data_IF_131157666719
#
_entry.id   IF_131157666719
#
_cell.length_a   1.000
_cell.length_b   1.000
_cell.length_c   1.000
_cell.angle_alpha   90.00
_cell.angle_beta   90.00
_cell.angle_gamma   90.00
#
_symmetry.space_group_name_H-M   'P 1'
#
loop_
_entity.id
_entity.type
_entity.pdbx_description
1 polymer ?
#
# COMPACT_ATOMS: atom_id res chain seq x y z
N UNK A 1 27.39 -13.14 15.42
CA UNK A 1 27.73 -11.94 14.11
C UNK A 1 26.97 -10.68 14.93
N UNK A 2 28.14 -9.67 14.69
CA UNK A 2 27.16 -8.29 15.36
C UNK A 2 26.56 -7.42 15.09
N UNK A 3 25.85 -6.82 15.79
CA UNK A 3 24.15 -5.90 16.00
C UNK A 3 25.20 -4.84 14.58
N UNK A 4 26.49 -4.51 15.23
CA UNK A 4 26.87 -2.96 14.11
C UNK A 4 26.98 -3.44 12.55
N UNK A 5 27.64 -4.83 12.06
CA UNK A 5 27.69 -5.62 10.93
C UNK A 5 26.68 -5.57 10.46
N UNK A 6 25.24 -5.72 10.67
CA UNK A 6 24.38 -6.16 10.00
C UNK A 6 23.35 -4.97 9.63
N UNK A 7 23.87 -4.14 10.98
CA UNK A 7 23.22 -2.58 10.01
C UNK A 7 23.99 -2.32 8.92
N UNK A 8 25.05 -2.34 9.13
CA UNK A 8 26.68 -2.16 7.97
C UNK A 8 25.40 -2.66 6.41
N UNK A 9 25.48 -3.93 6.76
CA UNK A 9 25.32 -4.92 5.55
C UNK A 9 23.66 -4.13 4.79
N UNK A 10 22.81 -3.74 6.06
CA UNK A 10 21.49 -3.34 5.87
C UNK A 10 21.55 -2.37 4.65
N UNK A 11 22.33 -1.31 5.58
CA UNK A 11 22.54 0.25 4.66
C UNK A 11 23.20 -0.34 3.30
N UNK A 12 24.13 -1.39 3.47
CA UNK A 12 25.21 -1.22 1.77
C UNK A 12 24.11 -2.17 0.64
N UNK A 13 22.82 -2.57 1.51
CA UNK A 13 21.79 -3.41 0.43
C UNK A 13 20.86 -2.29 0.09
N UNK A 14 20.63 -1.38 0.91
CA UNK A 14 20.17 0.25 0.39
C UNK A 14 20.82 1.18 -0.60
N UNK A 15 22.12 0.87 -0.69
CA UNK A 15 23.35 1.69 -1.30
C UNK A 15 22.71 2.22 -2.70
N UNK A 16 22.54 0.68 -3.46
CA UNK A 16 22.58 0.96 -5.13
C UNK A 16 21.64 1.57 -5.54
N UNK A 17 20.41 1.39 -4.80
CA UNK A 17 19.06 1.83 -5.49
C UNK A 17 18.38 3.00 -4.83
N UNK A 18 18.52 3.33 -3.75
CA UNK A 18 17.77 4.44 -2.65
C UNK A 18 18.22 5.85 -3.41
N UNK A 19 19.86 5.95 -3.32
CA UNK A 19 19.76 7.56 -4.03
C UNK A 19 19.47 7.56 -5.61
N UNK A 20 19.33 6.74 -6.47
CA UNK A 20 18.83 6.69 -7.59
C UNK A 20 17.64 6.60 -7.29
N UNK A 21 16.72 6.19 -6.81
CA UNK A 21 15.23 6.36 -6.34
C UNK A 21 14.86 8.14 -6.13
N UNK A 22 15.77 8.50 -5.06
CA UNK A 22 15.77 9.61 -4.80
C UNK A 22 15.99 11.07 -5.92
N UNK A 23 16.83 10.70 -6.18
CA UNK A 23 17.20 11.59 -7.70
C UNK A 23 16.43 11.80 -8.59
N UNK A 24 15.96 10.81 -9.44
CA UNK A 24 15.21 10.66 -10.19
C UNK A 24 13.39 10.58 -9.94
N UNK A 25 13.40 10.68 -8.70
CA UNK A 25 11.52 10.96 -8.01
C UNK A 25 12.02 12.58 -7.81
N UNK A 26 12.74 12.53 -6.77
CA UNK A 26 12.92 14.28 -7.06
C UNK A 26 12.75 15.20 -8.30
N UNK A 27 13.76 14.73 -9.12
CA UNK A 27 13.24 15.49 -10.41
C UNK A 27 12.17 15.41 -11.51
N UNK A 28 11.53 14.32 -11.23
CA UNK A 28 10.58 14.03 -11.73
C UNK A 28 9.21 14.30 -11.31
N UNK A 29 8.75 14.73 -10.04
CA UNK A 29 8.31 15.61 -9.46
C UNK A 29 8.56 16.82 -9.40
N UNK A 30 9.36 17.40 -9.32
CA UNK A 30 9.24 18.68 -9.26
C UNK A 30 9.74 19.36 -10.81
N UNK A 31 9.69 18.25 -11.62
CA UNK A 31 10.15 18.57 -13.54
C UNK A 31 8.17 19.44 -13.62
N UNK A 32 7.41 19.22 -13.34
CA UNK A 32 5.65 19.80 -13.39
C UNK A 32 5.58 20.22 -12.04
N UNK A 33 4.28 20.76 -12.16
CA UNK A 33 3.45 21.02 -10.92
C UNK A 33 2.28 20.01 -10.66
N UNK A 34 1.88 20.33 -9.41
CA UNK A 34 0.70 19.45 -9.29
C UNK A 34 -0.20 19.04 -10.17
N UNK A 35 -0.22 17.58 -10.60
CA UNK A 35 -1.31 17.24 -11.68
C UNK A 35 -2.62 17.43 -11.02
N UNK A 36 -3.38 17.75 -12.30
CA UNK A 36 -5.09 18.53 -12.24
C UNK A 36 -5.75 17.20 -11.55
N UNK A 37 -7.14 17.34 -10.93
CA UNK A 37 -7.81 16.19 -10.11
C UNK A 37 -7.89 15.57 -9.25
N UNK A 38 -6.16 14.76 -9.12
CA UNK A 38 -5.60 14.34 -7.98
C UNK A 38 -4.96 14.93 -7.12
N UNK A 39 -3.39 15.69 -7.49
CA UNK A 39 -2.69 16.40 -6.69
C UNK A 39 -2.91 17.59 -6.35
N UNK A 40 -3.83 18.55 -7.07
CA UNK A 40 -4.17 19.86 -6.96
C UNK A 40 -5.63 19.96 -6.14
N UNK A 41 -6.59 18.60 -6.20
CA UNK A 41 -7.62 18.41 -5.06
C UNK A 41 -7.45 18.08 -4.18
N UNK A 42 -6.11 16.90 -3.59
CA UNK A 42 -5.37 16.96 -2.32
C UNK A 42 -5.20 17.95 -1.62
N UNK A 43 -4.24 18.55 -2.21
CA UNK A 43 -3.64 19.92 -1.62
C UNK A 43 -4.54 20.90 -1.67
N UNK A 44 -5.26 21.42 -2.28
CA UNK A 44 -6.41 21.81 -2.12
C UNK A 44 -7.03 22.00 -0.96
N UNK A 45 -7.58 20.41 -0.21
CA UNK A 45 -8.43 20.01 0.64
C UNK A 45 -7.22 20.36 2.46
N UNK A 46 -6.15 20.06 1.66
CA UNK A 46 -5.80 19.79 2.79
C UNK A 46 -4.86 21.90 3.19
N UNK A 47 -4.99 22.93 2.38
CA UNK A 47 -4.67 23.79 2.66
C UNK A 47 -6.00 24.70 2.83
N UNK A 48 -7.26 24.11 2.15
CA UNK A 48 -8.21 25.27 3.22
C UNK A 48 -8.25 24.43 4.56
N UNK A 49 -8.00 22.90 5.12
CA UNK A 49 -8.15 22.61 6.19
C UNK A 49 -7.06 23.53 7.03
N UNK A 50 -5.80 23.89 6.86
CA UNK A 50 -4.76 24.08 7.60
C UNK A 50 -5.48 25.90 7.34
N UNK A 51 -5.87 26.26 6.56
CA UNK A 51 -6.44 28.08 6.61
C UNK A 51 -7.25 28.27 7.57
N UNK A 52 -8.60 26.95 8.04
CA UNK A 52 -9.50 27.48 8.63
C UNK A 52 -9.12 26.45 10.19
N UNK A 53 -8.06 26.01 10.17
CA UNK A 53 -7.72 25.42 11.54
C UNK A 53 -8.08 24.10 11.55
N UNK A 54 -9.09 23.42 10.57
CA UNK A 54 -9.71 22.09 10.92
C UNK A 54 -9.10 21.37 10.63
N UNK A 55 -8.39 20.92 11.91
CA UNK A 55 -7.44 19.75 11.54
C UNK A 55 -8.16 18.35 12.14
N UNK A 56 -9.34 18.50 12.25
CA UNK A 56 -10.42 17.02 12.66
C UNK A 56 -11.39 17.08 11.77
N UNK A 57 -11.86 18.07 10.65
CA UNK A 57 -13.00 17.94 9.78
C UNK A 57 -12.06 18.19 8.34
N UNK A 58 -11.81 17.28 7.30
CA UNK A 58 -11.77 17.84 6.04
C UNK A 58 -12.38 18.91 5.52
N UNK A 59 -11.90 20.17 4.84
CA UNK A 59 -12.92 21.15 4.13
C UNK A 59 -12.24 21.13 2.91
N UNK A 60 -13.25 21.43 1.88
CA UNK A 60 -12.67 22.31 0.53
C UNK A 60 -13.39 23.01 0.20
N UNK A 61 -12.85 24.21 -0.50
CA UNK A 61 -13.68 25.27 -0.47
C UNK A 61 -14.84 26.05 0.65
N UNK A 62 -14.20 26.01 1.59
CA UNK A 62 -14.95 26.44 2.61
C UNK A 62 -16.12 25.58 3.19
N UNK A 63 -15.94 24.15 2.65
CA UNK A 63 -17.60 22.94 2.88
C UNK A 63 -16.90 21.87 3.51
N UNK A 64 -17.50 21.59 5.03
CA UNK A 64 -17.03 19.84 4.94
C UNK A 64 -16.95 18.59 4.17
N UNK A 65 -15.33 18.36 3.71
CA UNK A 65 -15.31 17.14 2.80
C UNK A 65 -14.98 16.16 3.46
N UNK A 66 -16.20 15.09 2.97
CA UNK A 66 -16.55 13.99 3.67
C UNK A 66 -15.57 12.64 2.92
N UNK A 67 -15.00 12.79 1.91
CA UNK A 67 -14.92 11.49 0.82
C UNK A 67 -13.48 11.08 1.48
N UNK A 68 -12.88 11.86 2.14
CA UNK A 68 -11.24 11.42 2.42
C UNK A 68 -11.47 11.08 3.77
N UNK A 69 -10.41 10.11 4.50
CA UNK A 69 -10.06 10.19 6.05
C UNK A 69 -8.68 11.30 6.25
N UNK A 70 -8.43 11.36 7.15
CA UNK A 70 -7.66 12.59 7.54
C UNK A 70 -5.70 12.53 7.37
N UNK A 71 -5.69 11.17 7.25
CA UNK A 71 -4.05 10.72 7.87
C UNK A 71 -2.96 11.09 6.91
N UNK A 72 -2.84 11.56 5.46
CA UNK A 72 -2.43 12.28 4.75
C UNK A 72 -2.36 13.87 5.16
N UNK A 73 -3.43 14.27 5.57
CA UNK A 73 -3.09 15.39 6.03
C UNK A 73 -2.58 16.03 7.27
N UNK A 74 -2.65 14.99 8.23
CA UNK A 74 -2.10 15.41 9.09
C UNK A 74 -0.09 15.24 8.47
N UNK A 75 0.05 14.34 8.00
CA UNK A 75 1.17 14.67 7.63
C UNK A 75 1.82 15.38 6.64
N UNK A 76 0.71 16.26 5.85
CA UNK A 76 1.67 17.38 5.34
C UNK A 76 1.54 19.00 6.41
N UNK A 77 0.68 18.70 7.03
CA UNK A 77 0.48 19.66 8.62
C UNK A 77 1.95 19.35 8.97
N UNK A 78 2.28 18.27 9.76
CA UNK A 78 3.63 17.85 10.50
C UNK A 78 4.71 18.52 9.49
N UNK A 79 5.19 18.78 8.59
CA UNK A 79 5.77 19.15 7.90
C UNK A 79 5.43 20.78 7.60
N UNK A 80 4.60 21.27 7.09
CA UNK A 80 4.26 22.88 7.37
C UNK A 80 3.88 23.30 8.67
N UNK A 81 4.24 22.89 9.80
CA UNK A 81 4.57 23.18 11.04
C UNK A 81 5.75 23.87 11.51
N UNK A 82 6.37 23.05 10.69
CA UNK A 82 8.35 23.23 10.64
C UNK A 82 8.38 23.57 9.50
N UNK A 83 8.46 23.41 8.10
CA UNK A 83 8.87 24.55 6.78
C UNK A 83 8.22 25.34 6.64
N UNK A 84 7.13 25.95 6.74
CA UNK A 84 5.98 26.81 6.30
C UNK A 84 5.19 26.41 5.48
N UNK A 85 3.87 26.68 4.89
CA UNK A 85 3.13 26.12 4.39
C UNK A 85 3.64 26.40 2.64
N UNK A 86 3.95 25.51 1.80
CA UNK A 86 4.35 25.22 0.58
C UNK A 86 3.90 23.56 -0.27
N UNK A 87 4.37 23.28 -1.28
CA UNK A 87 3.58 22.25 -2.15
C UNK A 87 4.95 21.47 -1.72
N UNK A 88 6.74 21.98 -1.81
CA UNK A 88 7.59 21.41 -1.34
C UNK A 88 7.53 20.20 -0.30
N UNK A 89 6.81 20.59 0.97
CA UNK A 89 6.51 19.24 2.08
C UNK A 89 6.07 18.39 1.17
N UNK A 90 4.66 18.43 1.36
CA UNK A 90 3.96 17.18 0.27
C UNK A 90 4.71 16.55 -0.82
N UNK A 91 5.27 17.18 -1.80
CA UNK A 91 6.30 16.40 -2.54
C UNK A 91 6.97 15.35 -2.49
N UNK A 92 8.17 16.10 -1.15
CA UNK A 92 9.07 15.68 -0.74
C UNK A 92 8.62 13.79 -0.02
N UNK A 93 7.17 14.04 0.51
CA UNK A 93 6.52 13.45 1.50
C UNK A 93 6.53 12.25 0.49
N UNK A 94 5.86 12.06 -0.63
CA UNK A 94 5.55 11.42 -1.51
C UNK A 94 7.13 10.58 -2.30
N UNK A 95 7.87 11.46 -2.31
CA UNK A 95 9.29 10.63 -2.87
C UNK A 95 9.48 9.74 -1.75
N UNK A 96 9.37 10.15 -0.05
CA UNK A 96 9.79 9.45 0.72
C UNK A 96 8.69 7.81 0.73
N UNK A 97 7.55 8.28 1.00
CA UNK A 97 6.60 7.30 0.61
C UNK A 97 7.04 6.42 -0.10
N UNK A 98 7.22 6.96 -1.40
CA UNK A 98 7.68 5.69 -2.90
C UNK A 98 9.10 5.13 -2.04
N UNK A 99 10.15 5.54 -1.59
CA UNK A 99 11.24 4.79 -0.94
C UNK A 99 10.59 4.39 0.32
N UNK A 100 9.83 4.34 1.32
CA UNK A 100 9.49 3.24 2.00
C UNK A 100 9.33 2.16 1.52
N UNK A 101 7.88 2.06 0.25
CA UNK A 101 7.86 0.91 -0.14
C UNK A 101 8.56 0.14 -0.83
N UNK A 102 9.57 0.62 -1.56
CA UNK A 102 10.89 -0.36 -2.20
C UNK A 102 11.32 -1.04 -0.69
N UNK A 103 12.21 0.16 0.72
CA UNK A 103 12.46 -0.64 1.72
C UNK A 103 11.38 -1.51 2.47
N UNK A 104 10.26 -1.49 2.17
CA UNK A 104 9.22 -2.82 2.64
C UNK A 104 8.98 -3.64 1.57
N UNK A 105 8.92 -4.04 0.57
CA UNK A 105 9.45 -5.13 -0.47
C UNK A 105 10.19 -5.52 -0.61
N UNK A 106 11.41 -4.66 -0.43
CA UNK A 106 12.77 -5.81 0.13
C UNK A 106 12.98 -6.98 1.03
N UNK A 107 12.19 -5.75 2.66
CA UNK A 107 11.66 -6.59 3.85
C UNK A 107 10.95 -7.51 3.74
N UNK A 108 9.95 -7.66 2.75
CA UNK A 108 9.04 -8.56 2.09
C UNK A 108 9.55 -10.20 1.95
N UNK A 109 10.34 -9.47 0.90
CA UNK A 109 11.36 -10.53 -0.24
C UNK A 109 11.79 -11.06 0.67
N UNK A 110 12.86 -10.83 1.45
CA UNK A 110 14.03 -11.44 2.32
C UNK A 110 13.23 -12.68 3.57
N UNK A 111 11.98 -11.89 4.20
CA UNK A 111 11.03 -13.13 4.87
C UNK A 111 10.25 -14.23 4.25
N UNK A 112 9.80 -13.39 2.90
CA UNK A 112 9.69 -14.77 2.14
C UNK A 112 10.27 -15.60 1.25
N UNK A 113 11.52 -15.34 0.63
CA UNK A 113 12.13 -15.97 -0.01
C UNK A 113 13.60 -16.32 0.86
N UNK A 114 13.75 -16.61 2.00
CA UNK A 114 15.23 -16.41 2.29
C UNK A 114 16.54 -17.31 2.14
N UNK A 115 16.11 -18.23 1.27
CA UNK A 115 16.70 -19.15 0.71
C UNK A 115 17.45 -18.37 -0.83
N UNK A 116 16.74 -17.37 -1.44
CA UNK A 116 16.97 -16.85 -2.85
C UNK A 116 17.37 -15.56 -2.74
N UNK A 117 17.94 -14.78 -2.01
CA UNK A 117 18.49 -13.49 -1.79
C UNK A 117 18.46 -12.50 -2.50
N UNK A 118 18.31 -13.12 -4.29
CA UNK A 118 18.41 -12.50 -5.81
C UNK A 118 17.15 -11.66 -5.60
N UNK A 119 15.99 -12.06 -5.11
CA UNK A 119 14.93 -11.51 -5.16
C UNK A 119 14.66 -10.85 -4.37
N UNK A 120 15.12 -10.53 -2.89
CA UNK A 120 15.70 -9.36 -2.08
C UNK A 120 16.19 -8.23 -2.75
N UNK A 121 17.32 -8.65 -3.39
CA UNK A 121 18.56 -7.40 -4.07
C UNK A 121 17.57 -7.49 -4.96
N UNK A 122 16.65 -7.78 -6.01
CA UNK A 122 16.21 -7.21 -6.95
C UNK A 122 14.47 -6.54 -6.62
N UNK A 123 13.94 -6.66 -5.72
CA UNK A 123 12.55 -6.33 -5.73
C UNK A 123 12.65 -4.76 -5.29
N UNK A 124 13.48 -4.31 -5.20
CA UNK A 124 13.91 -2.44 -5.28
C UNK A 124 13.49 -2.08 -6.53
N UNK A 125 14.43 -2.36 -7.25
CA UNK A 125 14.82 -2.29 -8.35
C UNK A 125 13.49 -2.37 -9.54
N UNK A 126 13.31 -3.35 -9.43
CA UNK A 126 12.29 -4.37 -9.98
C UNK A 126 10.53 -3.58 -9.72
N UNK A 127 10.37 -2.38 -8.66
CA UNK A 127 9.13 -2.13 -8.05
C UNK A 127 9.29 -0.26 -9.06
N UNK A 128 10.82 -0.32 -8.04
CA UNK A 128 11.23 1.24 -8.92
C UNK A 128 10.73 1.79 -10.42
N UNK A 129 11.53 0.41 -11.25
CA UNK A 129 11.07 0.24 -12.88
C UNK A 129 9.84 0.32 -13.65
N UNK A 130 8.47 -0.02 -12.41
CA UNK A 130 7.42 0.05 -12.89
C UNK A 130 6.76 1.54 -13.32
N UNK A 131 6.78 2.02 -14.85
CA UNK A 131 5.99 3.22 -14.73
C UNK A 131 5.14 3.64 -14.34
N UNK A 132 4.08 2.91 -14.74
CA UNK A 132 2.71 3.40 -14.11
C UNK A 132 2.71 3.43 -11.92
N UNK A 133 3.40 2.78 -11.84
CA UNK A 133 3.80 2.69 -10.11
C UNK A 133 4.29 4.06 -9.87
N UNK A 134 5.67 4.51 -10.55
CA UNK A 134 6.66 5.09 -10.48
C UNK A 134 5.55 6.19 -10.91
N UNK A 135 5.29 7.20 -11.71
CA UNK A 135 4.42 7.99 -11.77
C UNK A 135 3.16 7.87 -10.97
N UNK A 136 2.44 6.88 -10.25
CA UNK A 136 1.65 7.17 -9.74
C UNK A 136 1.16 7.73 -8.25
N UNK A 137 2.54 6.75 -7.95
CA UNK A 137 3.05 7.16 -6.63
C UNK A 137 3.50 8.43 -6.31
N UNK A 138 4.13 9.47 -7.36
CA UNK A 138 4.50 10.76 -7.41
C UNK A 138 3.76 11.52 -7.44
N UNK A 139 1.91 11.19 -7.14
CA UNK A 139 0.95 12.06 -7.44
C UNK A 139 0.46 12.40 -6.07
N UNK A 140 0.00 13.25 -5.84
CA UNK A 140 -0.17 13.71 -4.08
C UNK A 140 -1.75 12.96 -3.66
N UNK A 141 -1.65 11.67 -3.88
CA UNK A 141 -2.72 10.56 -3.98
C UNK A 141 -2.12 9.70 -2.37
N UNK A 142 -3.36 9.09 -2.22
CA UNK A 142 -3.69 8.71 -0.66
C UNK A 142 -3.05 6.66 -1.06
N UNK A 143 -2.84 6.39 -2.13
CA UNK A 143 -2.81 4.93 -2.56
C UNK A 143 -1.52 4.88 -2.39
N UNK A 144 -0.58 5.76 -2.76
CA UNK A 144 0.77 5.26 -2.10
C UNK A 144 1.56 5.11 -0.63
N UNK A 145 0.48 5.86 0.22
CA UNK A 145 0.14 5.95 1.53
C UNK A 145 -0.08 4.63 1.97
N UNK A 146 -1.16 4.34 1.47
CA UNK A 146 -1.41 2.80 1.79
C UNK A 146 -1.23 2.20 1.28
N UNK A 147 -0.66 2.05 -0.32
CA UNK A 147 0.69 0.48 -0.13
C UNK A 147 1.82 0.76 0.52
N UNK A 148 2.52 1.44 1.34
CA UNK A 148 2.96 1.51 2.79
C UNK A 148 2.27 0.32 3.96
N UNK A 149 1.02 1.33 4.61
CA UNK A 149 0.52 0.55 5.18
C UNK A 149 -0.02 -1.19 4.88
N UNK A 150 -0.15 -1.29 4.06
CA UNK A 150 -0.49 -2.87 3.20
C UNK A 150 0.87 -3.40 3.45
N UNK A 151 1.82 -3.19 2.63
CA UNK A 151 2.58 -3.75 2.54
C UNK A 151 3.70 -4.01 4.28
N UNK A 152 3.56 -2.78 5.56
CA UNK A 152 3.88 -2.98 6.51
C UNK A 152 3.25 -3.97 7.04
N UNK A 153 2.05 -4.31 7.06
CA UNK A 153 0.91 -5.26 7.63
C UNK A 153 1.11 -6.39 7.36
N UNK A 154 1.29 -6.68 6.43
CA UNK A 154 1.97 -8.03 5.42
C UNK A 154 3.10 -8.25 6.07
N UNK A 155 4.04 -7.85 6.02
CA UNK A 155 5.51 -7.80 6.73
C UNK A 155 4.92 -8.12 8.18
N UNK A 156 4.43 -7.36 9.29
CA UNK A 156 3.65 -7.70 10.48
C UNK A 156 3.55 -8.99 10.48
N UNK A 157 2.84 -9.91 9.48
CA UNK A 157 1.94 -11.35 9.52
C UNK A 157 3.44 -12.15 9.40
N UNK A 158 4.32 -11.62 8.61
CA UNK A 158 5.58 -12.97 8.36
C UNK A 158 6.27 -12.86 9.46
N UNK A 159 6.87 -14.50 9.43
CA UNK A 159 8.21 -14.55 10.84
C UNK A 159 8.90 -13.99 10.38
N UNK A 160 10.18 -13.77 11.66
CA UNK A 160 11.55 -13.54 11.06
C UNK A 160 12.43 -13.76 11.73
N UNK A 161 13.73 -14.28 11.58
CA UNK A 161 14.62 -14.86 11.81
C UNK A 161 15.18 -14.81 13.51
N UNK A 162 14.30 -14.27 13.92
CA UNK A 162 14.61 -14.60 15.68
C UNK A 162 13.05 -14.37 16.12
N UNK A 163 12.00 -14.67 15.45
CA UNK A 163 10.96 -14.64 16.18
C UNK A 163 9.63 -15.38 14.50
N UNK A 164 9.42 -16.59 15.60
CA UNK A 164 8.36 -17.08 14.35
C UNK A 164 6.91 -16.54 14.47
N UNK A 165 6.84 -15.98 15.73
CA UNK A 165 5.01 -15.47 15.99
C UNK A 165 5.10 -14.43 15.16
N UNK A 166 4.23 -14.26 14.47
CA UNK A 166 3.56 -12.78 13.85
C UNK A 166 3.46 -11.21 14.85
N UNK A 167 3.69 -10.28 14.24
CA UNK A 167 3.87 -9.14 15.17
C UNK A 167 3.11 -8.51 15.46
N UNK A 168 1.77 -8.77 15.59
CA UNK A 168 0.19 -8.55 15.70
C UNK A 168 0.01 -6.82 16.31
N UNK A 169 0.67 -6.75 17.08
CA UNK A 169 0.83 -4.90 17.58
C UNK A 169 1.28 -4.22 16.49
N UNK A 170 2.30 -4.81 15.44
CA UNK A 170 2.68 -3.57 14.70
C UNK A 170 1.58 -4.23 13.08
N UNK A 171 1.30 -5.81 13.37
CA UNK A 171 -0.44 -5.38 12.22
C UNK A 171 -1.47 -4.85 12.43
N UNK A 172 -1.56 -4.64 13.65
CA UNK A 172 -2.80 -3.25 14.64
C UNK A 172 -2.48 -2.15 14.04
N UNK A 173 -1.08 -1.33 14.38
CA UNK A 173 -0.98 0.00 13.87
C UNK A 173 -0.90 0.31 12.31
N UNK A 174 -0.51 -0.74 11.73
CA UNK A 174 -0.30 -0.63 10.46
C UNK A 174 -1.81 -0.57 9.68
N UNK A 175 -2.31 -1.30 10.32
CA UNK A 175 -4.04 -1.68 10.10
C UNK A 175 -5.26 -0.42 10.18
N UNK A 176 -4.61 0.07 11.16
CA UNK A 176 -5.37 1.60 11.94
C UNK A 176 -4.98 2.62 11.42
N UNK A 177 -3.77 2.63 10.66
CA UNK A 177 -3.35 3.65 9.67
C UNK A 177 -3.50 3.70 8.19
N UNK A 178 -4.09 2.14 7.86
CA UNK A 178 -4.47 2.60 6.67
C UNK A 178 -5.62 2.71 6.86
N UNK A 179 -6.61 2.42 7.46
CA UNK A 179 -8.08 2.48 7.71
C UNK A 179 -8.20 4.04 7.68
N UNK A 180 -6.71 4.91 8.59
CA UNK A 180 -7.03 6.56 8.87
C UNK A 180 -6.58 6.85 7.21
N UNK A 181 -5.79 5.94 6.35
CA UNK A 181 -5.63 6.88 4.90
C UNK A 181 -6.57 6.86 4.08
N UNK A 182 -7.27 5.44 3.80
CA UNK A 182 -8.67 5.03 2.60
C UNK A 182 -9.14 4.63 2.78
N UNK A 183 -9.48 4.42 4.67
CA UNK A 183 -10.94 3.87 4.70
C UNK A 183 -10.87 2.42 4.95
N UNK A 184 -11.98 1.62 4.58
CA UNK A 184 -12.60 0.11 5.10
C UNK A 184 -11.63 -0.40 3.64
N UNK A 185 -11.08 0.38 2.57
CA UNK A 185 -10.23 -0.19 1.69
C UNK A 185 -9.00 -0.99 1.63
N UNK A 186 -8.48 -0.25 2.95
CA UNK A 186 -7.25 -1.00 3.41
C UNK A 186 -7.52 -2.50 3.79
N UNK A 187 -8.50 -3.06 4.62
CA UNK A 187 -8.99 -4.33 4.70
C UNK A 187 -9.26 -5.29 3.30
N UNK A 188 -9.55 -4.70 2.23
CA UNK A 188 -9.56 -5.15 0.99
C UNK A 188 -8.30 -5.96 0.79
N UNK A 189 -6.95 -5.13 1.13
CA UNK A 189 -5.58 -5.80 0.50
C UNK A 189 -4.89 -6.41 1.54
N UNK A 190 -5.43 -6.43 3.18
CA UNK A 190 -4.62 -7.56 3.62
C UNK A 190 -5.51 -8.56 4.54
N UNK A 191 -7.32 -8.27 4.45
CA UNK A 191 -7.71 -9.36 5.39
C UNK A 191 -7.53 -10.62 5.05
N UNK A 192 -7.90 -10.99 3.75
CA UNK A 192 -7.93 -12.41 3.65
C UNK A 192 -6.43 -12.87 3.15
N UNK A 193 -5.20 -12.12 3.09
CA UNK A 193 -3.77 -12.61 3.47
C UNK A 193 -4.03 -13.43 5.12
N UNK A 194 -4.45 -12.02 6.04
CA UNK A 194 -4.66 -12.81 7.21
C UNK A 194 -5.69 -14.16 7.42
N UNK A 195 -6.63 -14.01 7.26
CA UNK A 195 -7.97 -15.10 7.53
C UNK A 195 -7.41 -16.49 6.34
N UNK A 196 -6.64 -16.54 5.57
CA UNK A 196 -6.12 -17.52 4.48
C UNK A 196 -4.66 -17.84 5.65
N UNK A 197 -4.55 -16.89 6.34
CA UNK A 197 -3.00 -17.49 7.24
C UNK A 197 -2.89 -18.73 7.69
N UNK A 198 -3.39 -19.68 7.79
CA UNK A 198 -3.10 -21.38 8.41
C UNK A 198 -2.64 -21.71 7.00
N UNK A 199 -3.11 -21.16 5.87
CA UNK A 199 -2.72 -21.92 4.30
C UNK A 199 -1.26 -22.10 4.37
N UNK A 200 -1.19 -20.84 4.08
CA UNK A 200 0.24 -20.19 3.57
C UNK A 200 1.63 -20.08 4.78
N UNK A 201 0.88 -19.73 6.18
CA UNK A 201 2.01 -19.38 7.67
C UNK A 201 1.94 -21.09 8.67
N UNK A 202 2.68 -21.06 8.86
CA UNK A 202 3.69 -22.66 9.48
C UNK A 202 2.62 -22.11 10.94
N UNK A 203 3.60 -21.40 11.63
CA UNK A 203 2.34 -21.02 13.10
C UNK A 203 1.17 -20.27 13.24
N UNK A 204 0.63 -19.90 12.00
CA UNK A 204 -1.02 -19.97 12.01
C UNK A 204 -1.66 -20.90 12.16
N UNK A 205 -0.69 -22.22 11.11
CA UNK A 205 -1.85 -23.49 11.07
C UNK A 205 -2.01 -24.28 12.56
N UNK A 206 -0.27 -24.19 13.41
CA UNK A 206 -0.12 -24.60 14.71
C UNK A 206 -1.33 -23.71 15.64
N UNK A 207 -1.22 -22.83 15.72
CA UNK A 207 -1.36 -21.70 16.31
C UNK A 207 -2.35 -20.80 16.16
N UNK A 208 -3.62 -21.65 15.56
CA UNK A 208 -5.03 -21.06 14.80
C UNK A 208 -6.03 -20.01 15.66
N UNK A 209 -6.18 -20.50 17.15
CA UNK A 209 -6.54 -19.54 18.01
C UNK A 209 -6.06 -18.19 18.62
N UNK A 210 -4.58 -18.05 18.22
CA UNK A 210 -4.02 -17.00 18.98
C UNK A 210 -3.87 -16.30 17.37
N UNK A 211 -3.52 -17.09 15.94
CA UNK A 211 -3.71 -16.30 15.13
C UNK A 211 -4.69 -15.25 14.69
N UNK A 212 -5.92 -16.14 14.83
CA UNK A 212 -7.35 -15.33 14.76
C UNK A 212 -7.98 -14.58 15.89
N UNK A 213 -7.15 -14.70 16.99
CA UNK A 213 -7.66 -13.88 18.51
C UNK A 213 -7.11 -12.89 18.32
N UNK A 214 -5.22 -12.95 18.04
CA UNK A 214 -4.83 -11.79 18.20
C UNK A 214 -4.65 -10.83 16.68
N UNK A 215 -5.51 -11.50 15.85
CA UNK A 215 -5.52 -10.49 14.57
C UNK A 215 -7.03 -10.17 14.74
N UNK A 216 -7.38 -10.48 15.42
CA UNK A 216 -8.79 -9.84 15.43
C UNK A 216 -9.19 -8.67 16.36
N UNK A 217 -8.17 -9.03 17.40
CA UNK A 217 -7.79 -7.87 18.59
C UNK A 217 -7.31 -6.84 17.76
N UNK A 218 -6.29 -6.78 16.54
CA UNK A 218 -5.64 -5.96 16.16
C UNK A 218 -6.23 -5.29 15.09
N UNK A 219 -7.44 -5.96 14.48
CA UNK A 219 -8.63 -5.41 13.75
C UNK A 219 -9.24 -4.42 14.58
N UNK A 220 -9.76 -4.89 15.98
CA UNK A 220 -10.26 -4.16 16.76
C UNK A 220 -9.61 -2.62 16.98
N UNK A 221 -8.31 -2.52 17.68
CA UNK A 221 -7.42 -1.91 17.60
C UNK A 221 -7.58 -0.44 16.14
N UNK A 222 -7.45 -1.39 14.90
CA UNK A 222 -7.39 -0.75 13.92
C UNK A 222 -8.73 0.23 13.59
N UNK A 223 -9.59 -0.47 13.94
CA UNK A 223 -11.08 0.19 14.27
C UNK A 223 -11.24 1.32 14.86
N UNK A 224 -11.02 1.18 16.03
CA UNK A 224 -10.70 2.29 17.16
C UNK A 224 -10.43 3.09 17.22
N UNK A 225 -8.69 3.02 15.96
CA UNK A 225 -8.13 3.96 15.85
C UNK A 225 -8.74 4.68 14.44
N UNK A 226 -9.52 4.31 13.69
CA UNK A 226 -10.45 5.20 12.47
C UNK A 226 -11.34 5.42 13.29
N UNK A 227 -11.82 5.18 14.47
CA UNK A 227 -13.02 5.61 15.15
C UNK A 227 -12.76 6.60 15.66
N UNK A 228 -11.85 7.02 16.78
CA UNK A 228 -10.91 7.80 17.29
C UNK A 228 -11.56 8.86 16.53
N UNK A 229 -10.87 9.26 15.41
CA UNK A 229 -11.08 10.55 14.53
C UNK A 229 -12.92 10.61 13.91
N UNK A 230 -13.24 9.77 13.38
CA UNK A 230 -14.13 9.60 12.50
C UNK A 230 -15.57 10.03 13.27
N UNK A 231 -15.89 9.69 14.88
CA UNK A 231 -16.72 9.96 15.85
C UNK A 231 -16.43 11.93 16.13
N UNK A 232 -15.32 11.96 16.69
CA UNK A 232 -14.80 13.45 16.73
C UNK A 232 -15.15 14.51 15.10
N UNK A 233 -14.94 13.51 14.07
CA UNK A 233 -14.98 14.62 12.75
C UNK A 233 -16.58 14.62 12.83
N UNK A 234 -17.39 13.56 12.94
CA UNK A 234 -18.59 14.13 12.74
C UNK A 234 -19.09 14.46 13.16
N UNK A 235 -18.81 14.65 14.52
CA UNK A 235 -19.45 15.44 15.42
C UNK A 235 -19.30 16.89 15.27
N UNK A 236 -18.22 17.19 15.11
CA UNK A 236 -17.60 18.76 14.11
C UNK A 236 -18.64 19.03 13.17
N UNK A 237 -17.96 18.88 11.88
CA UNK A 237 -18.67 18.77 10.33
C UNK A 237 -20.15 19.07 10.44
N UNK A 238 -21.12 18.94 11.30
CA UNK A 238 -22.52 19.13 11.24
C UNK A 238 -23.19 17.50 10.71
N UNK A 239 -24.47 18.00 11.00
CA UNK A 239 -25.50 16.54 10.37
C UNK A 239 -25.07 16.38 9.11
N UNK A 240 -25.28 16.88 7.91
CA UNK A 240 -25.11 16.52 6.98
C UNK A 240 -23.67 15.87 6.50
N UNK A 241 -22.83 16.53 6.92
CA UNK A 241 -21.21 16.05 6.67
C UNK A 241 -21.37 14.35 7.73
N UNK A 242 -22.14 14.20 9.12
CA UNK A 242 -21.97 13.41 9.61
C UNK A 242 -23.08 11.93 8.67
N UNK A 243 -23.98 11.89 8.01
CA UNK A 243 -24.89 11.23 7.45
C UNK A 243 -23.67 10.96 6.11
N UNK A 244 -22.88 11.94 5.53
CA UNK A 244 -22.05 11.51 4.23
C UNK A 244 -21.22 10.94 5.06
N UNK A 245 -20.33 10.90 5.70
CA UNK A 245 -19.13 9.97 6.39
C UNK A 245 -19.74 9.02 6.95
N UNK A 246 -20.63 8.50 7.66
CA UNK A 246 -21.23 7.68 8.27
C UNK A 246 -22.15 6.08 7.26
N UNK A 247 -22.63 7.20 6.59
CA UNK A 247 -24.42 5.84 5.46
C UNK A 247 -24.16 6.43 4.00
N UNK A 248 -23.32 7.71 3.62
CA UNK A 248 -23.16 7.63 2.07
C UNK A 248 -21.64 6.82 1.71
N UNK A 249 -20.91 6.99 2.51
CA UNK A 249 -19.48 6.18 1.88
C UNK A 249 -19.95 4.73 2.05
N UNK A 250 -20.85 4.22 2.81
CA UNK A 250 -21.38 2.84 2.70
C UNK A 250 -22.71 2.20 1.80
N UNK A 251 -23.64 3.53 1.62
CA UNK A 251 -24.61 3.53 0.90
C UNK A 251 -24.62 3.97 -0.79
N UNK A 252 -23.90 5.25 -0.23
CA UNK A 252 -23.97 6.07 -1.69
C UNK A 252 -22.85 5.55 -2.59
N UNK A 253 -21.73 5.21 -2.57
CA UNK A 253 -20.77 4.93 -3.55
C UNK A 253 -21.23 4.04 -4.25
N UNK A 254 -22.37 3.27 -3.99
CA UNK A 254 -23.18 1.62 -4.92
C UNK A 254 -24.14 2.57 -5.99
N UNK A 255 -24.33 4.10 -5.74
CA UNK A 255 -24.85 4.87 -6.93
C UNK A 255 -24.05 5.54 -7.40
N UNK A 256 -23.18 5.95 -7.01
CA UNK A 256 -21.79 7.04 -7.96
C UNK A 256 -20.77 5.64 -8.62
N UNK A 257 -21.18 4.25 -8.11
CA UNK A 257 -19.86 3.30 -8.70
C UNK A 257 -20.52 3.28 -10.03
N UNK A 258 -22.08 3.63 -10.26
CA UNK A 258 -22.62 3.65 -11.82
C UNK A 258 -21.82 4.56 -12.99
N UNK A 259 -21.16 5.09 -12.41
CA UNK A 259 -20.70 6.47 -13.33
C UNK A 259 -19.08 5.71 -13.44
N UNK A 260 -18.60 5.06 -13.07
CA UNK A 260 -17.15 4.44 -13.04
C UNK A 260 -17.16 2.79 -13.41
N UNK A 261 -18.87 2.41 -13.78
CA UNK A 261 -19.15 1.20 -14.38
C UNK A 261 -18.02 0.35 -15.19
N UNK A 262 -16.94 -0.73 -14.84
CA UNK A 262 -16.44 -1.42 -15.92
C UNK A 262 -16.56 -2.69 -15.41
N UNK A 263 -16.92 -3.83 -16.73
CA UNK A 263 -16.68 -5.03 -16.95
C UNK A 263 -15.87 -5.39 -16.23
N UNK A 264 -16.11 -6.91 -15.32
CA UNK A 264 -15.53 -7.80 -14.56
C UNK A 264 -14.12 -8.07 -15.18
N UNK A 265 -13.79 -7.93 -16.37
CA UNK A 265 -12.67 -8.14 -16.85
C UNK A 265 -11.66 -7.10 -16.98
N UNK A 266 -12.05 -5.79 -16.58
CA UNK A 266 -11.41 -4.77 -17.10
C UNK A 266 -10.25 -4.69 -16.57
N UNK A 267 -9.41 -5.02 -15.35
CA UNK A 267 -8.53 -5.33 -14.91
C UNK A 267 -7.03 -6.47 -15.85
N UNK A 268 -7.46 -6.92 -16.08
CA UNK A 268 -7.11 -8.08 -17.13
C UNK A 268 -6.17 -7.28 -18.15
N UNK A 269 -7.17 -6.42 -18.69
CA UNK A 269 -5.89 -5.84 -20.18
C UNK A 269 -5.10 -4.78 -19.52
N UNK A 270 -5.43 -4.63 -18.71
CA UNK A 270 -4.24 -3.54 -17.47
C UNK A 270 -3.43 -3.95 -16.92
N UNK A 271 -2.91 -5.05 -16.84
CA UNK A 271 -1.94 -6.24 -16.64
C UNK A 271 -0.75 -5.33 -16.79
N UNK A 272 -0.62 -5.60 -18.31
CA UNK A 272 0.68 -5.54 -18.96
C UNK A 272 0.64 -3.73 -18.80
N UNK A 273 0.01 -2.74 -18.65
CA UNK A 273 0.33 -1.27 -18.18
C UNK A 273 0.50 -1.20 -16.82
N UNK A 274 0.20 -2.26 -15.87
CA UNK A 274 0.91 -2.22 -14.49
C UNK A 274 2.03 -2.94 -14.49
N UNK A 275 2.55 -3.56 -15.48
CA UNK A 275 3.65 -4.39 -15.52
C UNK A 275 5.09 -3.98 -16.13
N UNK A 276 4.74 -2.70 -16.93
CA UNK A 276 5.30 -2.32 -17.81
C UNK A 276 6.50 -1.27 -17.01
N UNK A 277 7.93 -1.74 -17.53
CA UNK A 277 8.65 -2.02 -19.25
C UNK A 277 8.81 -3.67 -19.09
N UNK A 278 8.10 -4.86 -17.92
CA UNK A 278 8.43 -5.84 -18.37
C UNK A 278 7.56 -6.75 -18.85
N UNK A 279 5.90 -6.06 -19.25
CA UNK A 279 5.45 -7.06 -19.84
C UNK A 279 5.71 -6.68 -21.22
N UNK A 280 7.13 -6.08 -22.04
CA UNK A 280 7.50 -5.93 -23.08
C UNK A 280 8.60 -6.90 -22.92
N UNK A 281 9.15 -7.57 -21.77
CA UNK A 281 10.14 -8.85 -21.65
C UNK A 281 9.37 -9.81 -21.87
N UNK A 282 10.07 -10.61 -23.07
CA UNK A 282 9.11 -11.91 -23.33
C UNK A 282 9.89 -13.22 -22.25
N UNK A 283 10.73 -12.77 -21.69
CA UNK A 283 11.41 -13.90 -20.02
C UNK A 283 10.19 -13.82 -19.15
N UNK A 284 9.76 -12.58 -18.73
CA UNK A 284 8.87 -12.34 -17.96
C UNK A 284 7.77 -12.89 -17.71
N UNK A 285 7.34 -12.94 -19.14
CA UNK A 285 5.84 -14.22 -19.24
C UNK A 285 6.20 -15.53 -19.39
N UNK A 286 7.51 -15.85 -19.83
CA UNK A 286 7.99 -17.37 -19.78
C UNK A 286 8.10 -17.89 -18.33
N UNK A 287 8.90 -16.81 -17.83
CA UNK A 287 9.37 -17.20 -15.95
C UNK A 287 7.80 -17.54 -15.52
N UNK A 288 6.62 -16.28 -15.56
CA UNK A 288 5.42 -16.69 -14.71
C UNK A 288 4.65 -17.48 -15.14
N UNK A 289 4.56 -17.98 -16.48
CA UNK A 289 4.05 -19.23 -17.24
C UNK A 289 4.57 -20.43 -16.77
N UNK A 290 5.72 -20.64 -16.54
CA UNK A 290 6.86 -21.54 -15.63
C UNK A 290 6.27 -22.12 -14.33
N UNK A 291 5.02 -21.28 -13.35
CA UNK A 291 4.85 -21.26 -12.11
C UNK A 291 3.94 -22.24 -12.15
N UNK A 292 3.95 -22.89 -11.60
CA UNK A 292 3.39 -24.63 -11.34
C UNK A 292 3.86 -24.93 -10.05
N UNK A 293 2.83 -25.89 -9.77
CA UNK A 293 2.77 -27.07 -8.13
C UNK A 293 3.94 -28.00 -8.19
N UNK A 294 4.43 -28.23 -6.88
CA UNK A 294 3.61 -27.85 -5.74
C UNK A 294 4.23 -26.36 -5.19
N UNK A 295 3.09 -25.51 -4.75
CA UNK A 295 3.53 -24.16 -4.47
C UNK A 295 4.21 -24.21 -3.08
N UNK A 296 5.59 -23.39 -3.13
CA UNK A 296 6.53 -22.83 -2.12
C UNK A 296 5.82 -21.73 -0.96
N UNK A 297 5.93 -21.70 0.13
CA UNK A 297 5.19 -20.89 1.30
C UNK A 297 5.20 -19.44 0.56
N UNK A 298 5.90 -19.04 0.58
CA UNK A 298 6.02 -17.32 -0.21
C UNK A 298 5.10 -17.66 -1.59
N UNK A 299 5.26 -18.79 -2.33
CA UNK A 299 4.35 -18.38 -3.54
C UNK A 299 2.57 -18.83 -2.94
N UNK A 300 2.11 -19.40 -1.97
CA UNK A 300 0.94 -19.58 -0.86
C UNK A 300 0.82 -18.16 -0.42
N UNK A 301 1.67 -17.12 -0.03
CA UNK A 301 1.40 -15.91 0.50
C UNK A 301 1.02 -15.08 -0.42
N UNK A 302 1.85 -15.19 -1.66
CA UNK A 302 1.56 -14.09 -2.78
C UNK A 302 0.17 -14.30 -3.52
N UNK A 303 0.02 -15.55 -3.73
CA UNK A 303 -1.27 -16.43 -3.94
C UNK A 303 -2.37 -15.57 -3.15
N UNK A 304 -2.52 -15.80 -1.47
CA UNK A 304 -3.44 -15.40 -0.60
C UNK A 304 -3.53 -13.74 -0.33
N UNK A 305 -2.38 -13.41 -1.20
CA UNK A 305 -2.77 -11.54 -1.63
C UNK A 305 -2.79 -11.15 -3.08
N UNK A 306 -2.74 -11.77 -3.91
CA UNK A 306 -2.77 -10.93 -5.43
C UNK A 306 -4.23 -11.68 -6.02
N UNK A 307 -4.50 -13.11 -5.75
CA UNK A 307 -5.74 -14.06 -6.39
C UNK A 307 -7.39 -12.82 -5.98
N UNK A 308 -7.17 -12.88 -4.24
CA UNK A 308 -8.34 -12.39 -3.84
C UNK A 308 -8.69 -10.66 -4.00
N UNK A 309 -7.67 -10.11 -4.16
CA UNK A 309 -7.75 -9.02 -3.95
C UNK A 309 -8.14 -8.25 -5.42
N UNK A 310 -7.66 -9.28 -6.52
CA UNK A 310 -7.59 -8.77 -8.15
C UNK A 310 -9.24 -9.49 -8.26
N UNK A 311 -9.39 -10.60 -7.86
CA UNK A 311 -10.54 -11.07 -7.90
C UNK A 311 -11.67 -9.74 -7.03
N UNK A 312 -11.80 -9.54 -6.33
CA UNK A 312 -13.07 -8.47 -5.40
C UNK A 312 -12.66 -7.21 -6.46
N UNK A 313 -11.63 -6.78 -6.23
CA UNK A 313 -11.66 -5.10 -7.12
C UNK A 313 -12.23 -5.36 -8.58
N UNK A 314 -12.20 -6.91 -9.50
CA UNK A 314 -12.93 -7.29 -10.50
C UNK A 314 -14.70 -7.18 -10.06
N UNK A 315 -14.88 -7.56 -8.97
CA UNK A 315 -16.31 -7.59 -8.83
C UNK A 315 -16.78 -6.44 -8.55
N UNK A 316 -16.37 -5.27 -8.30
CA UNK A 316 -16.54 -3.83 -7.74
C UNK A 316 -16.55 -3.14 -8.99
N UNK A 317 -18.70 -2.68 -8.98
CA UNK A 317 -18.62 -2.05 -10.10
C UNK A 317 -17.53 -0.92 -10.61
N UNK A 318 -17.11 0.09 -9.54
CA UNK A 318 -16.25 1.21 -10.12
C UNK A 318 -15.08 0.95 -9.64
N UNK A 319 -14.51 1.05 -10.96
CA UNK A 319 -13.02 0.68 -11.59
C UNK A 319 -12.25 1.65 -11.76
N UNK A 320 -11.25 2.17 -11.11
CA UNK A 320 -9.98 2.97 -12.04
C UNK A 320 -8.60 2.04 -11.55
N UNK A 321 -7.94 2.79 -12.33
CA UNK A 321 -6.27 2.02 -12.83
C UNK A 321 -5.34 2.18 -11.62
N UNK A 322 -5.86 2.85 -10.51
CA UNK A 322 -4.94 3.17 -9.93
C UNK A 322 -4.63 2.18 -8.37
N UNK A 323 -6.48 1.75 -8.56
CA UNK A 323 -7.04 0.70 -7.36
C UNK A 323 -5.89 -0.32 -6.99
N UNK A 324 -5.24 -1.15 -7.87
CA UNK A 324 -4.44 -1.93 -7.54
C UNK A 324 -2.73 -1.33 -7.33
N UNK A 325 -2.76 -0.06 -6.91
CA UNK A 325 -1.04 0.12 -6.91
C UNK A 325 -0.80 -0.78 -5.19
N UNK A 326 -1.01 -0.92 -4.24
CA UNK A 326 -1.22 -1.44 -2.88
C UNK A 326 -0.46 -2.77 -3.49
N UNK A 327 -0.93 -3.55 -4.54
CA UNK A 327 -0.65 -4.82 -5.06
C UNK A 327 0.97 -5.12 -6.04
N UNK A 328 1.12 -3.93 -6.66
CA UNK A 328 2.12 -4.06 -7.23
C UNK A 328 3.50 -4.29 -6.75
N UNK A 329 3.96 -4.04 -5.22
CA UNK A 329 5.10 -4.71 -4.62
C UNK A 329 4.97 -6.36 -4.61
N UNK A 330 3.44 -7.31 -4.36
CA UNK A 330 3.58 -8.38 -4.60
C UNK A 330 3.49 -8.76 -5.74
N UNK A 331 3.01 -8.31 -7.28
CA UNK A 331 3.44 -8.78 -8.54
C UNK A 331 5.00 -8.61 -8.74
N UNK A 332 6.01 -8.02 -8.47
CA UNK A 332 7.11 -7.68 -8.81
C UNK A 332 7.44 -9.11 -7.59
N UNK A 333 7.42 -9.32 -6.60
CA UNK A 333 8.15 -9.85 -5.96
C UNK A 333 7.29 -11.79 -6.77
N UNK A 334 6.39 -11.48 -7.41
CA UNK A 334 6.04 -12.48 -8.11
C UNK A 334 6.90 -12.72 -9.37
N UNK A 335 6.77 -12.02 -9.93
CA UNK A 335 7.84 -12.07 -11.12
C UNK A 335 9.58 -12.34 -10.58
N UNK A 336 9.57 -11.47 -9.74
CA UNK A 336 11.01 -12.10 -9.65
C UNK A 336 11.24 -13.32 -8.60
N UNK A 337 10.30 -13.99 -8.22
CA UNK A 337 10.30 -15.22 -8.04
C UNK A 337 10.23 -16.15 -8.82
N UNK A 338 9.12 -15.99 -10.14
CA UNK A 338 9.26 -16.44 -11.47
C UNK A 338 10.89 -16.92 -11.99
N UNK A 339 11.14 -15.72 -11.73
CA UNK A 339 12.58 -15.19 -12.83
C UNK A 339 13.52 -15.96 -11.90
N UNK A 340 14.47 -15.85 -11.05
CA UNK A 340 14.73 -17.22 -10.18
C UNK A 340 14.56 -18.05 -10.43
N UNK A 341 13.29 -19.24 -10.14
CA UNK A 341 13.25 -19.93 -10.55
C UNK A 341 13.08 -20.77 -11.91
N UNK A 342 13.08 -20.21 -12.94
CA UNK A 342 13.46 -20.40 -14.42
C UNK A 342 15.01 -20.52 -14.30
N UNK A 343 15.48 -19.53 -13.96
CA UNK A 343 17.58 -19.69 -13.62
C UNK A 343 17.52 -21.01 -12.66
N UNK A 344 16.87 -21.45 -12.28
CA UNK A 344 17.37 -22.75 -11.39
C UNK A 344 17.09 -23.67 -12.39
N UNK A 345 16.06 -23.60 -13.12
CA UNK A 345 16.09 -24.55 -14.10
C UNK A 345 17.04 -25.14 -15.18
N UNK A 346 17.52 -23.74 -15.53
CA UNK A 346 18.64 -24.09 -16.61
C UNK A 346 19.92 -23.45 -16.02
#
# INVERSE_FOLDING_TARGET
MNLSYRRLETLRALWPWAPLWLALALLAIFAHGPMPMHSTRTLGVAWDMWQHASYIVPMLNGAPYSDKAPLLYWLFFAGWSIGGVSDLWPRLLLVLIGLTQLILVQALARRLFPTRPWIARSAPWLLGALTYGFLFNLQIMYDGLLAVWVLLALLALLPSPRREAPRFVLFALALGLGLLTKGPVMLLHVALVWLLGPWWQPWARQHRGAWYGRGALALLVGVLMLLAWALPAAWLGGPAYRELLLFQQTAGRVVDAFAHARPIWWYVPLLPLLLFPFALWPRAWSALGSLGRPFEPGQKFLIAWLAPVFVAFSLVSGKQAYYPLPELGGLILLLAFALARQRERH
#
